data_IF_017721950847
#
_entry.id   IF_017721950847
#
_cell.length_a   1.000
_cell.length_b   1.000
_cell.length_c   1.000
_cell.angle_alpha   90.00
_cell.angle_beta   90.00
_cell.angle_gamma   90.00
#
_symmetry.space_group_name_H-M   'P 1'
#
loop_
_entity.id
_entity.type
_entity.pdbx_description
1 polymer ?
#
# COMPACT_ATOMS: atom_id res chain seq x y z
N UNK A 1 -7.30 -22.95 -3.55
CA UNK A 1 -6.65 -21.85 -4.59
C UNK A 1 -5.37 -21.18 -4.08
N UNK A 2 -4.29 -21.26 -4.94
CA UNK A 2 -3.41 -20.07 -4.12
C UNK A 2 -3.61 -18.69 -4.18
N UNK A 3 -3.27 -17.43 -3.37
CA UNK A 3 -3.85 -16.54 -3.21
C UNK A 3 -2.79 -15.86 -4.54
N UNK A 4 -3.31 -14.66 -5.38
CA UNK A 4 -3.22 -13.69 -6.53
C UNK A 4 -2.86 -12.44 -5.94
N UNK A 5 -1.77 -12.08 -6.59
CA UNK A 5 -1.46 -10.89 -5.83
C UNK A 5 -0.97 -10.23 -7.11
N UNK A 6 -1.61 -8.90 -7.42
CA UNK A 6 -0.65 -8.22 -8.69
C UNK A 6 0.61 -6.77 -7.83
N UNK A 7 1.82 -6.45 -8.76
CA UNK A 7 2.49 -5.95 -8.68
C UNK A 7 2.49 -5.19 -9.50
N UNK A 8 2.10 -3.53 -9.35
CA UNK A 8 2.26 -2.95 -10.67
C UNK A 8 3.83 -1.75 -10.17
N UNK A 9 4.01 -0.77 -10.82
CA UNK A 9 4.73 0.68 -11.09
C UNK A 9 3.65 1.53 -10.24
N UNK A 10 2.59 1.49 -11.25
CA UNK A 10 1.74 2.41 -10.73
C UNK A 10 0.30 1.96 -10.06
N UNK A 11 0.03 2.76 -9.03
CA UNK A 11 -1.49 2.14 -8.89
C UNK A 11 -2.76 2.69 -10.03
N UNK A 12 -4.00 1.65 -9.29
CA UNK A 12 -4.85 1.99 -10.18
C UNK A 12 -5.83 3.10 -10.16
N UNK A 13 -6.35 3.79 -10.81
CA UNK A 13 -7.21 4.65 -11.03
C UNK A 13 -8.95 4.18 -9.95
N UNK A 14 -9.78 5.10 -9.47
CA UNK A 14 -11.00 4.71 -8.67
C UNK A 14 -10.07 4.35 -7.29
N UNK A 15 -9.01 4.97 -6.69
CA UNK A 15 -9.18 5.16 -5.22
C UNK A 15 -8.95 6.36 -4.68
N UNK A 16 -9.84 7.17 -5.23
CA UNK A 16 -9.19 8.81 -4.26
C UNK A 16 -8.85 10.00 -5.51
N UNK A 17 -9.62 11.06 -5.44
CA UNK A 17 -8.76 12.28 -6.36
C UNK A 17 -8.24 13.64 -5.48
N UNK A 18 -8.16 13.19 -3.90
CA UNK A 18 -7.85 14.03 -2.93
C UNK A 18 -6.20 14.10 -3.05
N UNK A 19 -5.10 14.96 -2.83
CA UNK A 19 -3.71 14.72 -2.82
C UNK A 19 -3.44 13.77 -2.29
N UNK A 20 -4.08 13.05 -1.25
CA UNK A 20 -3.63 13.01 0.03
C UNK A 20 -4.21 11.15 -0.61
N UNK A 21 -4.76 10.52 -1.42
CA UNK A 21 -5.45 9.49 -1.95
C UNK A 21 -4.22 9.00 -2.49
N UNK A 22 -4.25 7.45 -2.41
CA UNK A 22 -3.15 6.55 -2.99
C UNK A 22 -2.84 7.13 -4.08
N UNK A 23 -3.38 7.48 -4.86
CA UNK A 23 -3.06 8.18 -6.17
C UNK A 23 -3.38 9.37 -6.82
N UNK A 24 -3.40 9.96 -5.99
CA UNK A 24 -4.08 11.49 -6.04
C UNK A 24 -2.65 12.07 -6.35
N UNK A 25 -2.86 13.00 -7.64
CA UNK A 25 -2.13 14.05 -8.11
C UNK A 25 -1.56 15.08 -7.16
N UNK A 26 -0.74 15.39 -6.77
CA UNK A 26 -0.21 16.45 -5.64
C UNK A 26 1.00 17.62 -6.54
N UNK A 27 1.09 17.22 -7.46
CA UNK A 27 2.56 18.12 -7.98
C UNK A 27 2.14 19.21 -8.55
N UNK A 28 0.53 19.38 -8.60
CA UNK A 28 -0.52 20.53 -9.73
C UNK A 28 -1.77 20.41 -9.47
N UNK A 29 -2.54 21.54 -8.92
CA UNK A 29 -3.89 21.88 -9.14
C UNK A 29 -4.57 22.13 -9.80
N UNK A 30 -5.90 21.34 -10.15
CA UNK A 30 -6.46 20.78 -9.09
C UNK A 30 -5.53 19.44 -8.16
N UNK A 31 -5.87 19.06 -7.13
CA UNK A 31 -6.04 17.24 -7.23
C UNK A 31 -6.81 16.66 -8.32
N UNK A 32 -6.56 15.37 -8.20
CA UNK A 32 -7.62 14.87 -9.14
C UNK A 32 -6.58 13.33 -9.06
N UNK A 33 -7.64 12.06 -9.52
CA UNK A 33 -7.05 10.76 -9.55
C UNK A 33 -5.97 10.85 -10.90
N UNK A 34 -4.70 10.13 -10.38
CA UNK A 34 -3.84 10.08 -11.64
C UNK A 34 -3.46 8.23 -11.56
N UNK A 35 -4.01 7.90 -11.13
CA UNK A 35 -4.15 6.34 -11.20
C UNK A 35 -4.01 5.88 -12.52
N UNK A 36 -3.66 4.65 -12.49
CA UNK A 36 -3.74 3.67 -13.81
C UNK A 36 -5.15 2.91 -14.42
N UNK A 37 -5.74 4.12 -14.96
CA UNK A 37 -7.23 3.28 -15.79
C UNK A 37 -7.10 1.65 -16.34
N UNK A 38 -5.66 1.43 -17.23
CA UNK A 38 -6.23 -0.08 -17.87
C UNK A 38 -5.64 -0.55 -16.54
N UNK A 39 -4.94 -0.37 -15.78
CA UNK A 39 -4.81 -1.56 -14.41
C UNK A 39 -6.03 -1.86 -13.67
N UNK A 40 -6.50 -0.45 -13.79
CA UNK A 40 -8.00 -0.60 -12.62
C UNK A 40 -8.97 -1.42 -13.77
N UNK A 41 -9.17 -1.61 -15.05
CA UNK A 41 -10.09 -2.37 -15.43
C UNK A 41 -9.49 -3.74 -15.65
N UNK A 42 -8.33 -3.98 -15.60
CA UNK A 42 -7.87 -5.34 -15.24
C UNK A 42 -8.13 -5.87 -14.20
N UNK A 43 -7.67 -5.27 -13.09
CA UNK A 43 -8.08 -5.33 -11.48
C UNK A 43 -9.70 -5.87 -11.65
N UNK A 44 -10.47 -5.14 -12.05
CA UNK A 44 -12.05 -5.38 -11.91
C UNK A 44 -12.36 -6.51 -13.40
N UNK A 45 -12.09 -7.01 -13.93
CA UNK A 45 -11.94 -8.55 -14.64
C UNK A 45 -11.53 -9.82 -13.92
N UNK A 46 -10.29 -9.44 -13.21
CA UNK A 46 -10.11 -10.29 -12.24
C UNK A 46 -10.86 -10.62 -11.45
N UNK A 47 -11.49 -9.66 -10.32
CA UNK A 47 -12.70 -9.53 -9.03
C UNK A 47 -13.18 -10.11 -10.07
N UNK A 48 -14.14 -10.10 -10.92
CA UNK A 48 -15.26 -10.98 -11.37
C UNK A 48 -15.30 -12.51 -11.48
N UNK A 49 -13.99 -12.92 -11.95
CA UNK A 49 -13.47 -13.98 -12.03
C UNK A 49 -12.72 -14.97 -10.64
N UNK A 50 -12.25 -14.81 -9.60
CA UNK A 50 -11.39 -14.69 -8.63
C UNK A 50 -11.24 -14.09 -7.46
N UNK A 51 -10.84 -14.16 -6.12
CA UNK A 51 -10.55 -13.65 -5.09
C UNK A 51 -9.02 -12.97 -5.83
N UNK A 52 -8.84 -11.58 -5.64
CA UNK A 52 -7.81 -11.02 -5.72
C UNK A 52 -7.12 -10.39 -4.25
N UNK A 53 -6.65 -11.25 -3.26
CA UNK A 53 -6.06 -9.97 -2.14
C UNK A 53 -5.34 -8.73 -1.77
N UNK A 54 -4.44 -8.64 -2.73
CA UNK A 54 -3.71 -7.84 -2.68
C UNK A 54 -3.32 -7.31 -4.31
N UNK A 55 -3.31 -6.03 -4.70
CA UNK A 55 -2.33 -5.10 -5.30
C UNK A 55 -1.46 -4.26 -4.41
N UNK A 56 -0.03 -4.58 -5.01
CA UNK A 56 1.05 -3.80 -4.39
C UNK A 56 1.30 -2.75 -5.44
N UNK A 57 1.71 -1.73 -5.20
CA UNK A 57 1.93 -0.69 -6.19
C UNK A 57 3.03 0.23 -5.79
N UNK A 58 3.51 1.22 -6.34
CA UNK A 58 4.66 2.55 -5.71
C UNK A 58 4.16 3.73 -6.55
N UNK A 59 5.39 4.32 -6.88
CA UNK A 59 5.19 5.51 -7.98
C UNK A 59 5.07 7.05 -7.26
N UNK A 60 3.72 6.99 -6.54
CA UNK A 60 3.46 8.22 -5.98
C UNK A 60 3.56 7.69 -4.55
N UNK A 61 4.87 8.72 -4.35
CA UNK A 61 5.45 8.58 -3.16
C UNK A 61 4.31 8.74 -1.60
N UNK A 62 4.96 8.33 -0.78
CA UNK A 62 3.78 8.48 0.69
C UNK A 62 4.14 9.97 1.10
N UNK A 63 5.41 10.58 1.31
CA UNK A 63 5.34 12.21 1.32
C UNK A 63 4.95 13.06 0.43
N UNK A 64 3.68 13.82 0.81
CA UNK A 64 3.41 14.69 -0.53
C UNK A 64 4.05 15.53 -0.44
N UNK A 65 4.26 16.70 -2.05
CA UNK A 65 4.99 17.66 -2.30
C UNK A 65 5.15 18.29 -1.50
N UNK A 66 6.16 19.54 -1.27
CA UNK A 66 6.23 20.43 -0.23
C UNK A 66 5.83 20.34 1.33
N UNK A 67 5.93 19.03 1.93
CA UNK A 67 5.81 19.03 3.41
C UNK A 67 3.79 19.25 3.72
N UNK A 68 3.36 19.08 2.37
CA UNK A 68 1.72 18.79 2.87
C UNK A 68 1.35 17.44 3.57
N UNK A 69 1.77 16.94 3.90
CA UNK A 69 1.68 15.57 5.14
C UNK A 69 2.16 14.67 4.29
N UNK A 70 1.31 13.13 4.79
CA UNK A 70 1.24 11.67 3.99
C UNK A 70 0.26 11.55 3.42
N UNK A 71 0.72 11.02 2.36
CA UNK A 71 -0.74 10.07 1.40
C UNK A 71 -1.24 8.61 1.98
N UNK A 72 -2.06 8.45 1.90
CA UNK A 72 -3.06 7.28 2.36
C UNK A 72 -2.27 5.92 1.64
N UNK A 73 -1.53 5.11 2.34
CA UNK A 73 -0.53 4.05 1.37
C UNK A 73 -1.72 3.33 1.62
N UNK A 74 -3.04 2.43 2.27
CA UNK A 74 -3.92 1.48 2.30
C UNK A 74 -4.98 1.68 2.00
N UNK A 75 -5.51 0.84 1.08
CA UNK A 75 -7.11 0.87 1.17
C UNK A 75 -7.32 -0.44 0.76
N UNK A 76 -8.37 -0.59 1.56
CA UNK A 76 -9.56 -1.71 1.03
C UNK A 76 -10.74 -1.40 -0.07
N UNK A 77 -11.06 -1.94 -0.62
CA UNK A 77 -12.04 -1.59 -1.38
C UNK A 77 -13.64 -2.61 -0.83
N UNK A 78 -14.62 -2.40 -1.41
CA UNK A 78 -15.85 -2.94 -0.95
C UNK A 78 -16.02 -4.80 -1.54
N UNK A 79 -14.91 -5.32 -2.46
CA UNK A 79 -14.51 -6.69 -2.87
C UNK A 79 -13.57 -7.63 -2.00
N UNK A 80 -13.24 -6.91 -0.99
CA UNK A 80 -11.97 -6.97 -0.24
C UNK A 80 -10.43 -7.23 -0.72
N UNK A 81 -9.94 -6.38 -1.59
CA UNK A 81 -9.45 -6.27 -2.80
C UNK A 81 -7.98 -5.58 -1.39
N UNK A 82 -7.39 -5.50 -1.62
CA UNK A 82 -6.30 -4.67 -0.85
C UNK A 82 -4.98 -4.02 -1.84
N UNK A 83 -5.03 -2.52 -1.22
CA UNK A 83 -4.37 -1.74 -2.09
C UNK A 83 -3.35 -0.90 -1.67
N UNK A 84 -2.02 -1.51 -1.81
CA UNK A 84 -0.94 -1.21 -1.05
C UNK A 84 0.14 -0.42 -1.28
N UNK A 85 0.01 0.63 -1.36
CA UNK A 85 1.69 1.87 -1.91
C UNK A 85 2.26 1.44 -1.07
N UNK A 86 3.62 0.67 -1.61
CA UNK A 86 4.72 0.58 -1.06
C UNK A 86 6.02 1.55 -1.50
N UNK A 87 5.67 2.89 -1.82
CA UNK A 87 6.67 3.86 -2.08
C UNK A 87 6.77 4.82 -0.94
N UNK A 88 7.41 4.20 -0.09
CA UNK A 88 8.27 4.69 0.79
C UNK A 88 9.27 5.87 0.41
N UNK A 89 9.38 7.00 -0.09
CA UNK A 89 10.58 7.18 -0.39
C UNK A 89 11.24 8.72 0.74
N UNK A 90 12.75 8.66 0.79
CA UNK A 90 13.62 7.00 0.81
C UNK A 90 13.39 6.03 1.75
N UNK A 91 13.38 5.20 1.21
CA UNK A 91 13.49 3.61 1.92
C UNK A 91 14.49 3.66 3.14
N UNK A 92 15.62 4.35 2.86
CA UNK A 92 16.88 4.40 3.80
C UNK A 92 16.34 5.46 4.34
N UNK A 93 17.00 5.63 6.25
CA UNK A 93 17.34 6.69 6.81
C UNK A 93 17.48 6.82 8.16
N UNK A 94 17.67 8.13 8.70
CA UNK A 94 18.29 7.76 10.02
C UNK A 94 16.74 8.23 10.95
N UNK A 95 16.63 7.87 11.62
CA UNK A 95 15.33 8.29 13.00
C UNK A 95 16.46 9.46 13.95
N UNK A 96 15.49 10.37 14.92
CA UNK A 96 15.91 11.20 15.56
C UNK A 96 17.02 10.84 16.50
N UNK A 97 17.38 9.44 17.08
CA UNK A 97 18.27 9.57 17.46
C UNK A 97 19.91 8.48 16.94
N UNK A 98 19.55 9.26 15.26
CA UNK A 98 20.82 8.88 14.46
C UNK A 98 20.86 7.53 14.08
N UNK A 99 19.71 6.29 14.57
CA UNK A 99 19.93 4.93 14.05
C UNK A 99 19.68 4.64 12.83
N UNK A 100 20.25 3.74 11.30
CA UNK A 100 19.99 3.52 10.26
C UNK A 100 18.30 3.12 10.20
N UNK A 101 17.64 3.27 9.62
CA UNK A 101 16.13 2.44 9.13
C UNK A 101 16.31 2.01 7.69
N UNK A 102 15.81 1.08 7.40
CA UNK A 102 15.43 0.59 6.02
C UNK A 102 13.63 0.02 6.40
N UNK A 103 13.12 0.53 5.65
CA UNK A 103 11.81 0.80 4.73
C UNK A 103 11.52 -0.53 4.26
N UNK A 104 10.40 -1.49 4.83
CA UNK A 104 9.74 -2.85 4.03
C UNK A 104 8.39 -2.78 4.57
N UNK A 105 7.45 -2.71 2.95
CA UNK A 105 5.63 -2.71 3.15
C UNK A 105 5.62 -3.94 3.69
N UNK A 106 4.80 -4.89 4.35
CA UNK A 106 4.98 -6.28 4.98
C UNK A 106 3.23 -6.44 4.94
N UNK A 107 3.05 -7.71 4.11
CA UNK A 107 1.54 -8.40 4.47
C UNK A 107 1.27 -9.88 4.56
N UNK A 108 0.54 -10.22 5.11
CA UNK A 108 0.38 -11.67 5.65
C UNK A 108 -0.99 -11.97 5.01
N UNK A 109 -0.99 -13.09 4.47
CA UNK A 109 -2.63 -13.30 3.83
C UNK A 109 -2.50 -15.08 4.39
N UNK A 110 -3.38 -14.95 5.07
CA UNK A 110 -4.37 -16.58 4.98
C UNK A 110 -5.47 -17.13 4.09
N UNK A 111 -4.59 -17.47 3.19
CA UNK A 111 -5.33 -18.09 2.03
C UNK A 111 -5.79 -16.75 1.16
N UNK A 112 -6.55 -16.42 0.95
CA UNK A 112 -7.37 -15.12 0.56
C UNK A 112 -7.67 -14.13 0.99
N UNK A 113 -7.17 -14.39 2.54
CA UNK A 113 -7.88 -12.89 3.52
C UNK A 113 -6.94 -12.64 4.15
N UNK A 114 -7.26 -11.23 3.40
CA UNK A 114 -5.70 -10.64 4.39
C UNK A 114 -5.91 -10.46 5.94
N UNK A 115 -4.70 -10.75 6.56
CA UNK A 115 -5.01 -10.75 7.89
C UNK A 115 -4.13 -9.48 8.96
N UNK A 116 -2.95 -9.31 8.06
CA UNK A 116 -2.00 -8.47 8.31
C UNK A 116 -1.65 -7.39 7.74
N UNK A 117 -1.34 -6.37 7.65
CA UNK A 117 -0.40 -5.55 6.58
C UNK A 117 -0.03 -4.08 7.56
N UNK A 118 1.46 -3.83 7.33
CA UNK A 118 1.83 -3.24 8.25
C UNK A 118 2.79 -2.30 7.49
N UNK A 119 3.78 -1.03 7.53
CA UNK A 119 4.98 -0.12 7.36
C UNK A 119 5.75 -1.00 8.34
N UNK A 120 7.44 -1.21 8.09
CA UNK A 120 8.34 -2.00 8.93
C UNK A 120 9.37 -0.99 9.02
N UNK A 121 10.37 -1.24 10.19
CA UNK A 121 11.38 0.09 9.61
C UNK A 121 12.70 -1.15 10.32
N UNK A 122 13.54 -1.93 9.55
CA UNK A 122 14.59 -2.33 10.28
C UNK A 122 15.80 -1.39 10.58
N UNK A 123 16.84 -2.05 11.46
CA UNK A 123 18.54 -1.67 11.45
C UNK A 123 18.54 -2.45 10.22
N UNK A 124 20.11 -2.05 10.22
CA UNK A 124 20.88 -2.65 8.81
C UNK A 124 21.09 -4.63 9.86
N UNK A 125 21.13 -4.68 10.80
CA UNK A 125 21.27 -5.70 11.22
C UNK A 125 20.05 -6.81 10.53
N UNK A 126 18.96 -6.18 10.48
CA UNK A 126 17.70 -6.69 10.71
C UNK A 126 16.70 -6.67 11.69
N UNK A 127 16.98 -6.03 12.66
CA UNK A 127 16.13 -5.89 13.58
C UNK A 127 15.26 -5.04 13.50
N UNK A 128 13.79 -5.31 13.70
CA UNK A 128 12.39 -4.54 13.53
C UNK A 128 12.62 -3.19 14.39
N UNK A 129 12.67 -1.88 14.21
CA UNK A 129 12.66 -1.01 15.18
C UNK A 129 11.60 -0.78 15.31
N UNK A 130 10.55 -0.43 14.07
CA UNK A 130 9.50 0.49 14.66
C UNK A 130 8.49 -0.15 13.30
N UNK A 131 7.07 -0.32 13.61
CA UNK A 131 6.00 -1.14 12.79
C UNK A 131 5.13 0.20 12.46
N UNK A 132 4.05 0.46 11.98
CA UNK A 132 2.73 0.98 11.41
C UNK A 132 2.41 -0.11 11.18
N UNK A 133 1.35 -0.52 12.00
CA UNK A 133 0.00 -1.64 11.82
C UNK A 133 -0.99 -0.69 11.10
N UNK A 134 -1.45 -0.97 9.34
CA UNK A 134 -2.38 -0.05 8.78
C UNK A 134 -3.38 -1.87 8.47
N UNK A 135 -3.60 -2.43 8.93
CA UNK A 135 -4.63 -3.35 9.20
C UNK A 135 -4.22 -4.72 9.89
N UNK A 136 -5.08 -5.06 10.94
CA UNK A 136 -4.48 -6.53 12.01
C UNK A 136 -6.29 -6.77 11.45
N UNK A 137 -6.36 -7.62 11.16
CA UNK A 137 -7.77 -8.84 11.23
C UNK A 137 -7.18 -9.99 12.36
N UNK A 138 -8.43 -10.42 12.97
CA UNK A 138 -8.77 -11.59 14.07
C UNK A 138 -8.08 -12.56 13.15
N UNK A 139 -7.52 -14.03 13.18
CA UNK A 139 -7.79 -14.94 12.73
C UNK A 139 -8.65 -15.40 13.59
N UNK A 140 -9.89 -15.63 12.26
CA UNK A 140 -10.79 -16.73 12.24
C UNK A 140 -10.58 -18.10 13.22
N UNK A 141 -10.94 -18.23 14.41
CA UNK A 141 -10.56 -19.23 15.04
C UNK A 141 -11.26 -20.45 14.34
N UNK A 142 -10.68 -21.38 14.35
CA UNK A 142 -11.10 -22.71 13.54
C UNK A 142 -12.60 -23.29 14.62
N UNK A 143 -13.93 -23.41 14.16
CA UNK A 143 -14.90 -23.83 15.05
C UNK A 143 -14.16 -25.28 15.12
#
# INVERSE_FOLDING_TARGET
LMPLVLLAHSGPSGLGSEAHDPCGRDWKSPARDWGDMDLALAIDRIQRQRPLPLVAFGHMHHQLRRGRGERRSFVVDRRGTAYLNAACVPRHGMDAQGRQLRHFSWVELDGHRLVHASHRWYSPQGRLLYEQTLVEQAQAVPC
#
